data_IF_329839109681
#
_entry.id   IF_329839109681
#
_cell.length_a   1.000
_cell.length_b   1.000
_cell.length_c   1.000
_cell.angle_alpha   90.00
_cell.angle_beta   90.00
_cell.angle_gamma   90.00
#
_symmetry.space_group_name_H-M   'P 1'
#
loop_
_entity.id
_entity.type
_entity.pdbx_description
1 polymer ?
#
# COMPACT_ATOMS: atom_id res chain seq x y z
N UNK A 1 9.02 30.61 13.25
CA UNK A 1 9.51 29.54 12.07
C UNK A 1 10.54 28.72 12.44
N UNK A 2 11.65 28.22 12.82
CA UNK A 2 12.03 27.13 13.19
C UNK A 2 11.71 25.64 13.98
N UNK A 3 11.00 25.72 14.42
CA UNK A 3 9.33 25.06 14.97
C UNK A 3 8.46 24.61 13.72
N UNK A 4 8.09 25.45 13.25
CA UNK A 4 7.08 24.91 12.05
C UNK A 4 7.78 24.55 10.79
N UNK A 5 9.10 24.77 10.63
CA UNK A 5 10.20 23.82 9.51
C UNK A 5 10.23 22.60 9.88
N UNK A 6 10.60 22.41 11.28
CA UNK A 6 10.97 21.21 12.15
C UNK A 6 9.34 20.33 11.78
N UNK A 7 8.51 20.91 11.80
CA UNK A 7 7.11 20.02 11.82
C UNK A 7 6.94 19.75 10.60
N UNK A 8 7.06 20.78 9.78
CA UNK A 8 7.02 20.20 8.46
C UNK A 8 7.80 19.21 7.98
N UNK A 9 9.25 18.79 8.15
CA UNK A 9 10.06 17.91 7.67
C UNK A 9 9.72 16.60 8.54
N UNK A 10 9.03 16.63 10.00
CA UNK A 10 8.42 15.41 10.58
C UNK A 10 7.22 15.31 9.86
N UNK A 11 6.11 15.70 8.94
CA UNK A 11 5.28 15.05 8.42
C UNK A 11 5.58 14.46 7.15
N UNK A 12 6.95 15.06 5.95
CA UNK A 12 7.40 14.61 5.35
C UNK A 12 7.88 12.88 5.34
N UNK A 13 8.77 12.97 6.68
CA UNK A 13 9.64 12.09 7.02
C UNK A 13 8.65 10.94 7.33
N UNK A 14 7.52 11.27 7.85
CA UNK A 14 6.40 10.13 8.80
C UNK A 14 5.90 9.42 7.24
N UNK A 15 5.26 10.68 6.45
CA UNK A 15 4.43 10.47 5.68
C UNK A 15 4.78 9.44 4.29
N UNK A 16 6.58 9.54 3.94
CA UNK A 16 6.94 8.88 3.25
C UNK A 16 7.53 7.77 3.98
N UNK A 17 8.27 7.91 5.16
CA UNK A 17 9.00 7.31 5.53
C UNK A 17 8.22 5.65 5.72
N UNK A 18 7.24 6.06 6.53
CA UNK A 18 6.28 4.48 7.48
C UNK A 18 5.62 4.04 5.93
N UNK A 19 5.40 4.23 4.66
CA UNK A 19 4.99 3.21 3.69
C UNK A 19 5.81 2.78 3.27
N UNK A 20 7.54 3.10 2.90
CA UNK A 20 8.52 2.52 2.64
C UNK A 20 8.99 1.32 3.40
N UNK A 21 8.89 1.29 4.73
CA UNK A 21 9.00 0.62 6.07
C UNK A 21 7.90 -0.39 6.11
N UNK A 22 6.66 0.14 5.58
CA UNK A 22 5.43 -1.02 5.72
C UNK A 22 5.69 -1.76 4.40
N UNK A 23 5.92 -1.27 3.28
CA UNK A 23 5.96 -2.51 1.97
C UNK A 23 7.35 -3.02 1.66
N UNK A 24 8.29 -2.43 2.22
CA UNK A 24 9.76 -2.66 2.10
C UNK A 24 9.93 -2.82 0.18
N UNK A 25 9.55 -1.64 -0.42
CA UNK A 25 9.40 -1.54 -1.66
C UNK A 25 9.56 0.36 -1.95
N UNK A 26 9.69 0.85 -2.53
CA UNK A 26 9.51 2.66 -3.04
C UNK A 26 8.76 2.69 -3.73
N UNK A 27 8.54 1.58 -4.64
CA UNK A 27 7.87 1.85 -6.17
C UNK A 27 6.14 1.82 -5.81
N UNK A 28 5.77 3.19 -6.03
CA UNK A 28 4.27 2.97 -5.43
C UNK A 28 2.83 2.04 -5.98
N UNK A 29 3.36 1.48 -7.33
CA UNK A 29 2.48 0.29 -8.27
C UNK A 29 3.41 -0.59 -7.26
N UNK A 30 4.22 -0.97 -6.83
CA UNK A 30 4.33 -2.48 -6.41
C UNK A 30 3.61 -2.76 -5.11
N UNK A 31 3.62 -1.33 -4.32
CA UNK A 31 3.21 -1.32 -2.93
C UNK A 31 1.53 -1.34 -3.46
N UNK A 32 0.95 -0.93 -4.15
CA UNK A 32 -0.48 -0.82 -4.67
C UNK A 32 -0.80 -2.15 -4.93
N UNK A 33 0.18 -3.20 -5.50
CA UNK A 33 -0.09 -4.38 -5.67
C UNK A 33 -0.12 -5.40 -4.28
N UNK A 34 0.50 -5.59 -3.66
CA UNK A 34 0.53 -5.70 -2.68
C UNK A 34 -0.72 -5.84 -1.86
N UNK A 35 -1.02 -4.42 -2.08
CA UNK A 35 -2.06 -4.03 -1.14
C UNK A 35 -3.80 -4.38 -1.45
N UNK A 36 -3.72 -4.73 -2.85
CA UNK A 36 -4.81 -5.46 -3.68
C UNK A 36 -4.55 -6.59 -3.70
N UNK A 37 -3.68 -7.03 -3.67
CA UNK A 37 -3.80 -8.81 -3.59
C UNK A 37 -3.81 -9.09 -2.50
N UNK A 38 -3.91 -8.38 -1.08
CA UNK A 38 -4.11 -8.74 0.30
C UNK A 38 -5.14 -8.80 0.73
N UNK A 39 -6.47 -7.40 -0.18
CA UNK A 39 -7.53 -7.25 0.34
C UNK A 39 -8.09 -8.35 -0.57
N UNK A 40 -8.13 -8.77 -1.74
CA UNK A 40 -8.30 -9.81 -2.43
C UNK A 40 -8.26 -11.17 -1.69
N UNK A 41 -6.91 -11.31 -1.25
CA UNK A 41 -6.86 -12.62 -0.78
C UNK A 41 -7.63 -12.84 0.57
N UNK A 42 -7.30 -11.79 1.84
CA UNK A 42 -8.04 -11.89 3.13
C UNK A 42 -9.82 -12.16 3.35
N UNK A 43 -10.45 -11.83 2.78
CA UNK A 43 -11.55 -12.84 2.59
C UNK A 43 -11.66 -14.31 2.29
N UNK A 44 -10.97 -15.02 1.12
CA UNK A 44 -11.33 -15.81 0.66
C UNK A 44 -10.32 -16.57 1.85
N UNK A 45 -9.24 -16.32 2.30
CA UNK A 45 -7.78 -16.83 3.25
C UNK A 45 -8.51 -17.08 4.76
N UNK A 46 -9.28 -16.17 5.39
CA UNK A 46 -10.47 -16.33 6.21
C UNK A 46 -11.10 -17.71 6.29
N UNK A 47 -11.77 -17.39 5.08
CA UNK A 47 -13.13 -18.47 4.54
C UNK A 47 -12.36 -19.69 4.49
N UNK A 48 -11.15 -20.27 3.81
CA UNK A 48 -10.44 -21.57 4.01
C UNK A 48 -9.53 -21.71 5.56
N UNK A 49 -9.82 -20.97 6.56
CA UNK A 49 -9.01 -21.01 7.60
C UNK A 49 -7.39 -20.88 7.61
N UNK A 50 -6.57 -20.20 6.48
CA UNK A 50 -5.47 -19.80 6.57
C UNK A 50 -5.45 -18.05 7.04
N UNK A 51 -4.07 -17.68 6.90
CA UNK A 51 -4.05 -16.42 7.60
C UNK A 51 -4.02 -15.32 6.58
N UNK A 52 -4.68 -14.73 6.74
CA UNK A 52 -4.94 -13.62 5.54
C UNK A 52 -3.98 -12.57 4.84
N UNK A 53 -3.22 -12.68 6.04
CA UNK A 53 -1.23 -11.52 5.88
C UNK A 53 -0.46 -12.35 4.75
N UNK A 54 -0.83 -14.26 4.65
CA UNK A 54 0.23 -14.45 4.01
C UNK A 54 -0.40 -14.62 2.60
N UNK A 55 0.10 -13.59 2.32
CA UNK A 55 -0.56 -13.81 0.52
C UNK A 55 0.43 -14.50 -0.31
N UNK A 56 -0.35 -15.57 -1.09
CA UNK A 56 0.79 -16.23 -2.14
C UNK A 56 1.31 -14.99 -3.29
N UNK A 57 2.60 -15.42 -3.19
CA UNK A 57 3.32 -14.45 -4.73
C UNK A 57 2.03 -14.57 -5.52
N UNK A 58 2.02 -15.53 -6.17
CA UNK A 58 0.48 -15.19 -7.89
C UNK A 58 -0.31 -14.59 -7.21
N UNK A 59 -0.70 -13.86 -6.32
CA UNK A 59 -1.85 -13.13 -6.32
C UNK A 59 -1.04 -11.90 -6.41
N UNK A 60 -0.21 -11.44 -5.81
CA UNK A 60 0.70 -10.48 -5.86
C UNK A 60 1.24 -10.12 -7.60
N UNK A 61 1.39 -11.06 -8.32
CA UNK A 61 2.16 -11.08 -9.47
C UNK A 61 1.09 -10.79 -10.48
N UNK A 62 0.24 -11.18 -10.19
CA UNK A 62 -0.95 -10.69 -10.82
C UNK A 62 -1.54 -9.57 -11.17
N UNK A 63 -1.68 -8.84 -9.27
CA UNK A 63 -1.83 -7.51 -9.39
C UNK A 63 -0.80 -6.40 -9.40
N UNK A 64 0.62 -6.85 -9.88
CA UNK A 64 1.66 -6.43 -10.70
C UNK A 64 0.98 -6.22 -12.15
N UNK A 65 0.35 -7.22 -12.70
CA UNK A 65 0.07 -7.23 -14.20
C UNK A 65 -0.73 -5.81 -13.95
N UNK A 66 -1.73 -6.16 -13.42
CA UNK A 66 -2.79 -4.93 -13.26
C UNK A 66 -2.32 -3.66 -13.06
N UNK A 67 -1.35 -3.49 -12.30
CA UNK A 67 -0.72 -1.91 -11.73
C UNK A 67 0.41 -1.42 -12.75
N UNK A 68 1.19 -2.57 -13.69
CA UNK A 68 1.58 -2.22 -14.81
C UNK A 68 1.65 -2.22 -16.02
N UNK A 69 -0.21 -1.60 -15.98
CA UNK A 69 -1.03 -1.14 -17.14
C UNK A 69 -1.37 1.00 -16.32
N UNK A 70 -1.06 0.84 -15.19
CA UNK A 70 -1.35 2.26 -14.16
C UNK A 70 0.40 2.90 -14.75
N UNK A 71 -0.03 4.46 -14.38
CA UNK A 71 1.02 5.36 -14.46
C UNK A 71 1.27 5.44 -13.13
N UNK A 72 2.61 5.75 -12.25
CA UNK A 72 2.86 5.96 -11.18
C UNK A 72 2.17 7.08 -10.13
N UNK A 73 1.52 7.91 -11.40
CA UNK A 73 0.79 8.86 -10.24
C UNK A 73 -0.85 8.03 -9.75
N UNK A 74 -1.46 7.34 -10.81
CA UNK A 74 -2.46 6.53 -10.64
C UNK A 74 -2.27 5.62 -9.54
N UNK A 75 -1.09 4.79 -9.62
CA UNK A 75 -1.06 3.95 -8.38
C UNK A 75 -0.44 4.66 -6.82
N UNK A 76 0.16 5.64 -6.92
CA UNK A 76 -0.51 6.76 -6.17
C UNK A 76 -1.39 7.35 -5.45
N UNK A 77 -2.26 7.69 -6.07
CA UNK A 77 -3.59 8.08 -5.87
C UNK A 77 -4.41 7.47 -5.28
N UNK A 78 -4.46 5.81 -5.56
CA UNK A 78 -5.08 5.13 -5.39
C UNK A 78 -4.57 3.91 -4.22
N UNK A 79 -3.45 4.25 -3.84
CA UNK A 79 -2.86 3.87 -2.64
C UNK A 79 -2.94 4.76 -1.33
N UNK A 80 -3.11 5.96 -1.67
CA UNK A 80 -3.44 7.40 -0.66
C UNK A 80 -5.22 6.76 -0.45
N UNK A 81 -5.77 7.05 -1.63
CA UNK A 81 -6.96 6.66 -1.50
C UNK A 81 -7.60 5.57 -0.16
N UNK A 82 -6.51 4.22 -0.86
CA UNK A 82 -6.96 2.84 0.41
C UNK A 82 -6.28 3.17 1.73
N UNK A 83 -5.26 4.24 1.66
CA UNK A 83 -5.02 4.29 2.81
C UNK A 83 -5.72 5.28 3.81
N UNK A 84 -5.95 5.99 3.15
CA UNK A 84 -7.05 7.48 3.64
C UNK A 84 -9.07 6.89 3.98
N UNK A 85 -9.25 5.80 3.16
CA UNK A 85 -10.64 5.11 2.72
C UNK A 85 -10.79 4.23 3.96
N UNK A 86 -9.68 3.37 4.26
CA UNK A 86 -9.42 2.55 5.24
C UNK A 86 -10.07 2.92 6.60
N UNK A 87 -10.12 4.52 7.00
CA UNK A 87 -10.59 5.02 8.06
C UNK A 87 -11.88 5.11 8.54
N UNK A 88 -12.58 4.11 7.15
CA UNK A 88 -13.80 4.48 7.45
C UNK A 88 -14.57 3.25 7.01
N UNK A 89 -14.01 2.37 7.68
CA UNK A 89 -14.41 0.93 8.29
C UNK A 89 -14.63 0.59 9.67
#
# INVERSE_FOLDING_TARGET
MRAILGLILLVLIVGIGLPVVYYGEVDPCRMLAKDMAHEAYGPLAELVGNDPDDVPASMESSMRLVTSQMSARECTESLWDRWTSSERN
#
